data_IF_003297352370
#
_entry.id   IF_003297352370
#
_cell.length_a   1.000
_cell.length_b   1.000
_cell.length_c   1.000
_cell.angle_alpha   90.00
_cell.angle_beta   90.00
_cell.angle_gamma   90.00
#
_symmetry.space_group_name_H-M   'P 1'
#
loop_
_entity.id
_entity.type
_entity.pdbx_description
1 polymer ?
#
# COMPACT_ATOMS: atom_id res chain seq x y z
N UNK A 1 16.85 13.96 58.81
CA UNK A 1 17.98 13.62 58.94
C UNK A 1 18.86 12.64 58.14
N UNK A 2 19.88 12.83 57.45
CA UNK A 2 21.13 12.29 57.13
C UNK A 2 21.16 10.75 55.71
N UNK A 3 21.21 11.21 55.07
CA UNK A 3 22.77 10.47 54.27
C UNK A 3 23.17 9.35 54.47
N UNK A 4 23.17 8.07 53.33
CA UNK A 4 24.77 7.52 53.06
C UNK A 4 24.51 6.40 52.22
N UNK A 5 25.18 6.98 51.17
CA UNK A 5 25.50 5.89 50.38
C UNK A 5 26.08 4.80 50.15
N UNK A 6 26.26 3.65 49.48
CA UNK A 6 27.31 2.62 48.55
C UNK A 6 26.94 1.67 48.19
N UNK A 7 27.55 1.50 46.67
CA UNK A 7 28.27 1.36 46.02
C UNK A 7 29.03 -0.54 46.76
N UNK A 8 28.10 -1.28 45.68
CA UNK A 8 29.77 -2.28 45.55
C UNK A 8 29.10 -2.99 44.58
N UNK A 9 30.74 -3.15 42.96
CA UNK A 9 30.47 -4.09 42.14
C UNK A 9 30.64 -5.48 42.58
N UNK A 10 30.26 -6.53 41.36
CA UNK A 10 31.11 -7.45 41.00
C UNK A 10 30.65 -8.74 40.17
N UNK A 11 31.13 -8.73 38.83
CA UNK A 11 31.23 -10.32 38.32
C UNK A 11 30.51 -11.44 38.68
N UNK A 12 29.83 -12.23 38.17
CA UNK A 12 30.18 -13.50 37.93
C UNK A 12 29.12 -13.71 36.12
N UNK A 13 29.91 -14.68 35.40
CA UNK A 13 28.93 -15.10 34.07
C UNK A 13 28.49 -16.82 34.19
N UNK A 14 27.72 -16.90 34.11
CA UNK A 14 27.39 -18.44 33.57
C UNK A 14 25.99 -18.63 32.61
N UNK A 15 26.86 -19.11 31.51
CA UNK A 15 25.78 -19.68 30.19
C UNK A 15 25.09 -21.08 30.59
N UNK A 16 23.96 -20.97 30.02
CA UNK A 16 22.92 -22.49 30.22
C UNK A 16 22.18 -22.37 29.23
N UNK A 17 22.34 -22.61 28.06
CA UNK A 17 21.76 -23.43 26.79
C UNK A 17 20.42 -24.00 27.35
N UNK A 18 18.95 -23.65 26.96
CA UNK A 18 17.93 -24.84 27.29
C UNK A 18 17.34 -25.34 26.15
N UNK A 19 17.44 -26.43 25.99
CA UNK A 19 16.60 -27.55 25.05
C UNK A 19 15.70 -27.72 25.62
N UNK A 20 14.28 -27.59 24.76
CA UNK A 20 13.60 -28.04 25.30
C UNK A 20 12.97 -29.40 24.77
N UNK A 21 13.09 -30.22 24.95
CA UNK A 21 12.69 -31.72 24.49
C UNK A 21 10.87 -31.42 24.76
N UNK A 22 10.62 -31.77 23.14
CA UNK A 22 9.03 -32.42 23.03
C UNK A 22 8.03 -33.70 23.14
N UNK A 23 7.59 -33.41 24.88
CA UNK A 23 6.96 -34.70 24.92
C UNK A 23 5.36 -34.79 24.62
N UNK A 24 5.17 -35.27 23.62
CA UNK A 24 3.30 -35.10 23.01
C UNK A 24 2.54 -36.66 23.85
N UNK A 25 1.58 -36.15 24.48
CA UNK A 25 1.43 -36.89 25.23
C UNK A 25 -0.19 -37.18 24.75
N UNK A 26 -0.64 -38.80 24.20
CA UNK A 26 -1.80 -38.65 23.67
C UNK A 26 -2.85 -38.97 24.38
N UNK A 27 -4.30 -38.48 24.35
CA UNK A 27 -5.28 -38.96 25.00
C UNK A 27 -6.47 -39.23 24.31
N UNK A 28 -7.03 -40.39 24.44
CA UNK A 28 -8.01 -41.24 23.56
C UNK A 28 -9.46 -40.43 24.25
N UNK A 29 -10.03 -40.24 23.36
CA UNK A 29 -12.17 -40.69 23.74
C UNK A 29 -12.29 -40.96 22.48
N UNK A 30 -13.32 -42.21 22.92
CA UNK A 30 -14.38 -42.64 21.79
C UNK A 30 -15.40 -41.94 21.44
N UNK A 31 -16.15 -41.58 20.35
CA UNK A 31 -17.36 -41.46 20.03
C UNK A 31 -18.23 -42.38 19.45
N UNK A 32 -19.48 -42.64 20.26
CA UNK A 32 -20.46 -43.65 19.59
C UNK A 32 -21.27 -43.32 18.79
N UNK A 33 -22.11 -43.43 17.52
CA UNK A 33 -23.39 -43.68 17.64
C UNK A 33 -23.49 -42.54 15.54
N UNK A 34 -23.42 -42.92 14.85
CA UNK A 34 -24.75 -42.67 14.70
C UNK A 34 -24.33 -43.18 12.55
N UNK A 35 -25.90 -44.43 12.33
CA UNK A 35 -25.91 -45.14 10.94
C UNK A 35 -25.70 -44.61 9.20
N UNK A 36 -25.57 -45.72 8.99
CA UNK A 36 -25.65 -46.09 7.78
C UNK A 36 -25.73 -45.43 6.59
N UNK A 37 -25.49 -46.34 5.51
CA UNK A 37 -25.38 -45.77 3.70
C UNK A 37 -24.29 -44.56 3.73
N UNK A 38 -23.12 -44.81 3.00
CA UNK A 38 -22.92 -45.36 1.36
C UNK A 38 -21.71 -45.96 0.85
N UNK A 39 -21.81 -46.96 0.48
CA UNK A 39 -20.41 -47.75 -0.08
C UNK A 39 -19.35 -47.00 -0.51
N UNK A 40 -18.49 -47.39 -0.51
CA UNK A 40 -16.99 -46.45 -1.23
C UNK A 40 -16.51 -47.61 -2.06
N UNK A 41 -15.90 -47.03 -3.40
CA UNK A 41 -15.69 -47.66 -4.80
C UNK A 41 -14.07 -47.90 -4.11
N UNK A 42 -13.29 -49.39 -4.22
CA UNK A 42 -12.25 -50.04 -3.91
C UNK A 42 -10.87 -49.23 -5.02
N UNK A 43 -10.42 -47.70 -4.97
CA UNK A 43 -8.97 -47.50 -5.48
C UNK A 43 -9.63 -45.82 -5.41
N UNK A 44 -9.61 -44.88 -4.22
CA UNK A 44 -9.02 -43.70 -4.58
C UNK A 44 -8.30 -43.74 -3.19
N UNK A 45 -7.02 -42.89 -3.14
CA UNK A 45 -6.12 -42.64 -2.04
C UNK A 45 -7.13 -41.10 -1.81
N UNK A 46 -7.54 -41.20 -0.58
CA UNK A 46 -7.69 -39.57 0.12
C UNK A 46 -7.09 -39.37 0.96
N UNK A 47 -6.22 -38.42 0.63
CA UNK A 47 -5.16 -37.57 1.88
C UNK A 47 -6.65 -36.60 2.65
N UNK A 48 -6.89 -36.85 4.07
CA UNK A 48 -7.23 -35.91 4.82
C UNK A 48 -6.52 -35.35 5.64
N UNK A 49 -6.75 -33.80 5.73
CA UNK A 49 -6.53 -32.44 5.89
C UNK A 49 -7.43 -32.18 6.80
N UNK A 50 -7.00 -32.47 8.87
CA UNK A 50 -7.38 -32.14 9.38
C UNK A 50 -7.14 -30.95 9.73
N UNK A 51 -8.27 -29.55 9.72
CA UNK A 51 -8.34 -28.51 10.14
C UNK A 51 -9.12 -28.22 11.40
N UNK A 52 -8.30 -28.40 13.19
CA UNK A 52 -9.33 -27.72 14.20
C UNK A 52 -9.48 -26.54 14.13
N UNK A 53 -10.48 -26.25 14.60
CA UNK A 53 -11.21 -24.91 14.51
C UNK A 53 -12.36 -24.28 14.05
N UNK A 54 -13.09 -24.89 13.33
CA UNK A 54 -14.26 -24.36 12.92
C UNK A 54 -15.42 -24.65 13.55
N UNK A 55 -16.00 -24.27 14.89
CA UNK A 55 -17.42 -23.87 14.80
C UNK A 55 -18.44 -23.27 14.30
N UNK A 56 -19.59 -24.18 13.33
CA UNK A 56 -20.81 -23.73 12.69
C UNK A 56 -20.69 -22.42 12.52
N UNK A 57 -21.16 -22.13 11.27
CA UNK A 57 -22.10 -21.65 10.93
C UNK A 57 -22.44 -21.79 9.70
N UNK A 58 -23.84 -22.39 9.14
CA UNK A 58 -24.40 -23.10 8.30
C UNK A 58 -24.98 -22.02 7.18
N UNK A 59 -24.56 -21.52 5.69
CA UNK A 59 -25.48 -20.87 5.29
C UNK A 59 -25.92 -21.53 4.23
N UNK A 60 -26.84 -22.42 3.25
CA UNK A 60 -27.41 -22.79 2.45
C UNK A 60 -27.35 -22.42 0.99
N UNK A 61 -26.81 -22.17 0.18
CA UNK A 61 -27.28 -21.79 -1.45
C UNK A 61 -27.35 -23.14 -2.79
N UNK A 62 -28.58 -23.23 -2.53
CA UNK A 62 -28.72 -24.18 -3.83
C UNK A 62 -28.20 -23.52 -5.39
N UNK A 63 -27.49 -24.36 -5.63
CA UNK A 63 -27.69 -24.55 -7.60
C UNK A 63 -26.78 -25.76 -8.30
N UNK A 64 -27.28 -26.78 -8.69
CA UNK A 64 -26.42 -28.08 -9.07
C UNK A 64 -25.94 -27.32 -10.84
N UNK A 65 -24.62 -27.81 -10.66
CA UNK A 65 -23.90 -28.21 -12.09
C UNK A 65 -22.33 -29.35 -11.72
N UNK A 66 -23.45 -30.23 -12.14
CA UNK A 66 -22.09 -31.68 -12.36
C UNK A 66 -21.56 -31.64 -13.32
N UNK A 67 -20.37 -31.85 -13.05
CA UNK A 67 -18.74 -32.20 -14.15
C UNK A 67 -18.25 -33.38 -13.99
N UNK A 68 -19.06 -34.29 -13.90
CA UNK A 68 -18.35 -35.95 -14.67
C UNK A 68 -18.55 -36.27 -15.58
N UNK A 69 -17.19 -36.34 -15.82
CA UNK A 69 -16.94 -36.39 -16.96
C UNK A 69 -15.44 -35.97 -17.50
N UNK A 70 -14.34 -36.44 -17.22
CA UNK A 70 -13.21 -36.77 -17.33
C UNK A 70 -12.38 -38.23 -17.30
N UNK A 71 -12.32 -39.02 -18.67
CA UNK A 71 -11.47 -40.13 -19.22
C UNK A 71 -10.71 -40.05 -19.49
N UNK A 72 -9.49 -40.70 -18.23
CA UNK A 72 -8.17 -40.76 -18.68
C UNK A 72 -7.65 -41.05 -20.07
N UNK A 73 -7.05 -40.84 -20.62
CA UNK A 73 -6.21 -41.45 -22.04
C UNK A 73 -5.11 -42.14 -21.75
N UNK A 74 -5.29 -43.73 -21.91
CA UNK A 74 -4.24 -43.96 -21.92
C UNK A 74 -3.51 -44.83 -22.93
N UNK A 75 -2.23 -44.59 -23.01
CA UNK A 75 -1.89 -45.89 -24.47
C UNK A 75 -0.98 -45.42 -25.71
N UNK A 76 0.08 -45.85 -26.61
CA UNK A 76 0.61 -44.66 -27.17
C UNK A 76 1.11 -44.86 -28.58
N UNK A 77 1.60 -44.87 -29.18
CA UNK A 77 2.27 -44.36 -30.53
C UNK A 77 1.44 -44.69 -31.50
N UNK A 78 1.34 -43.07 -32.52
CA UNK A 78 1.45 -43.34 -34.25
C UNK A 78 1.97 -42.03 -34.48
N UNK A 79 2.73 -42.17 -35.14
CA UNK A 79 3.22 -40.92 -36.00
C UNK A 79 2.01 -40.38 -37.34
N UNK A 80 1.90 -39.15 -37.62
CA UNK A 80 1.54 -38.38 -38.54
C UNK A 80 1.95 -37.26 -39.31
N UNK A 81 2.56 -37.33 -40.24
CA UNK A 81 3.21 -36.57 -40.79
C UNK A 81 2.48 -34.68 -41.14
N UNK A 82 3.03 -33.79 -41.80
CA UNK A 82 2.79 -32.71 -42.22
C UNK A 82 1.76 -33.37 -43.25
N UNK A 83 0.23 -32.38 -43.86
CA UNK A 83 0.20 -31.63 -44.65
C UNK A 83 -1.50 -30.94 -43.86
N UNK A 84 -1.37 -29.56 -44.48
CA UNK A 84 -2.02 -28.32 -44.88
C UNK A 84 -3.51 -28.22 -44.84
N UNK A 85 -4.21 -27.14 -43.74
CA UNK A 85 -5.11 -26.79 -44.11
C UNK A 85 -6.31 -27.17 -42.98
N UNK A 86 -6.61 -26.51 -42.29
CA UNK A 86 -7.94 -25.58 -41.84
C UNK A 86 -9.19 -26.75 -41.19
N UNK A 87 -8.90 -26.61 -39.46
CA UNK A 87 -10.12 -26.68 -38.53
C UNK A 87 -11.01 -25.39 -38.46
N UNK A 88 -12.26 -25.33 -39.08
CA UNK A 88 -13.14 -24.43 -39.48
C UNK A 88 -14.04 -25.13 -37.78
N UNK A 89 -14.32 -24.16 -37.13
CA UNK A 89 -15.50 -23.91 -36.31
C UNK A 89 -15.49 -24.71 -35.35
N UNK A 90 -15.08 -24.10 -33.65
CA UNK A 90 -15.88 -24.70 -32.72
C UNK A 90 -15.42 -23.15 -31.80
N UNK A 91 -16.51 -22.41 -30.48
CA UNK A 91 -16.55 -21.52 -30.06
C UNK A 91 -15.59 -21.28 -28.89
N UNK A 92 -14.88 -22.47 -28.82
CA UNK A 92 -14.26 -22.23 -27.08
C UNK A 92 -12.38 -22.22 -27.16
N UNK A 93 -12.00 -21.92 -28.30
CA UNK A 93 -10.42 -22.15 -28.28
C UNK A 93 -10.02 -21.14 -29.10
N UNK A 94 -10.22 -20.00 -28.41
CA UNK A 94 -9.35 -18.92 -28.86
C UNK A 94 -8.83 -18.25 -27.14
N UNK A 95 -7.64 -18.32 -27.37
CA UNK A 95 -6.25 -17.36 -26.29
C UNK A 95 -5.74 -18.28 -25.38
N UNK A 96 -5.12 -19.25 -25.81
CA UNK A 96 -3.59 -19.37 -25.05
C UNK A 96 -2.64 -19.32 -25.98
N UNK A 97 -1.49 -18.27 -25.33
CA UNK A 97 0.17 -18.40 -26.01
C UNK A 97 0.55 -19.61 -26.33
N UNK A 98 1.16 -19.54 -27.31
CA UNK A 98 2.34 -20.56 -27.56
C UNK A 98 3.38 -20.73 -26.43
N UNK A 99 3.38 -22.14 -26.40
CA UNK A 99 4.65 -23.13 -25.65
C UNK A 99 5.76 -22.28 -26.30
N UNK A 100 6.74 -21.70 -25.21
CA UNK A 100 8.24 -21.98 -25.41
C UNK A 100 8.96 -22.92 -24.56
N UNK A 101 10.04 -23.63 -25.56
CA UNK A 101 10.83 -24.24 -25.82
C UNK A 101 11.98 -23.79 -24.62
N UNK A 102 12.33 -24.37 -23.72
CA UNK A 102 13.70 -24.87 -22.48
C UNK A 102 14.85 -24.77 -23.11
N UNK A 103 15.84 -23.98 -23.62
CA UNK A 103 17.37 -24.96 -23.23
C UNK A 103 17.85 -25.12 -22.20
N UNK A 104 18.47 -26.27 -22.44
CA UNK A 104 18.50 -27.15 -21.85
C UNK A 104 19.97 -26.71 -20.36
N UNK A 105 20.29 -26.48 -19.21
CA UNK A 105 21.18 -26.01 -18.70
C UNK A 105 22.75 -26.69 -18.97
N UNK A 106 23.81 -25.94 -18.74
CA UNK A 106 24.80 -26.51 -18.93
C UNK A 106 25.26 -26.41 -17.94
N UNK A 107 26.19 -27.75 -17.51
CA UNK A 107 27.06 -27.93 -16.59
C UNK A 107 28.01 -26.73 -16.35
N UNK A 108 28.26 -25.93 -14.78
CA UNK A 108 29.56 -25.29 -14.93
C UNK A 108 30.21 -26.24 -13.41
N UNK A 109 31.52 -25.83 -13.75
CA UNK A 109 32.38 -26.84 -13.02
C UNK A 109 32.89 -25.82 -11.71
N UNK A 110 32.71 -26.80 -10.44
CA UNK A 110 33.28 -25.45 -9.29
C UNK A 110 35.44 -25.57 -9.79
N UNK A 111 36.12 -25.15 -9.41
CA UNK A 111 37.60 -24.92 -9.39
C UNK A 111 38.16 -25.37 -8.09
N UNK A 112 38.62 -26.61 -8.27
CA UNK A 112 39.31 -27.52 -7.21
C UNK A 112 40.43 -26.40 -6.08
N UNK A 113 40.12 -26.96 -4.85
CA UNK A 113 40.58 -26.68 -3.38
C UNK A 113 42.46 -26.60 -3.71
N UNK A 114 42.66 -25.70 -3.58
CA UNK A 114 44.08 -25.78 -3.53
C UNK A 114 44.74 -25.80 -1.97
N UNK A 115 45.89 -26.64 -1.38
CA UNK A 115 46.08 -26.86 -0.61
C UNK A 115 47.21 -25.92 0.25
N UNK A 116 47.07 -25.24 1.51
CA UNK A 116 47.88 -24.71 2.33
C UNK A 116 48.98 -24.99 3.03
N UNK A 117 50.62 -25.32 2.87
CA UNK A 117 51.42 -25.42 3.57
C UNK A 117 51.99 -24.26 3.80
N UNK A 118 52.96 -24.04 5.08
CA UNK A 118 53.51 -23.47 5.43
C UNK A 118 54.18 -21.73 5.69
N UNK A 119 53.48 -21.89 7.28
CA UNK A 119 54.52 -20.52 7.78
C UNK A 119 55.16 -19.67 6.83
N UNK A 120 54.66 -18.38 7.42
CA UNK A 120 55.72 -17.47 7.08
C UNK A 120 55.26 -16.07 8.28
N UNK A 121 55.86 -15.64 8.97
CA UNK A 121 55.76 -14.47 10.09
C UNK A 121 55.83 -13.23 8.80
N UNK A 122 55.03 -12.14 9.08
CA UNK A 122 55.22 -10.89 8.44
C UNK A 122 54.59 -10.27 9.11
N UNK A 123 54.95 -9.24 9.33
CA UNK A 123 54.34 -7.98 10.48
C UNK A 123 54.05 -6.70 9.54
N UNK A 124 52.28 -6.58 9.64
CA UNK A 124 51.69 -5.53 8.72
C UNK A 124 51.68 -4.66 9.67
N UNK A 125 52.09 -3.30 8.91
CA UNK A 125 51.96 -2.02 9.76
C UNK A 125 50.14 -1.62 9.59
N UNK A 126 49.69 -1.15 10.97
CA UNK A 126 48.35 -0.43 11.05
C UNK A 126 47.75 0.98 10.56
N UNK A 127 48.57 0.81 9.33
CA UNK A 127 47.90 2.15 8.79
C UNK A 127 45.81 2.19 9.00
N UNK A 128 46.05 3.27 10.11
CA UNK A 128 44.72 3.88 10.91
C UNK A 128 43.85 4.50 9.38
N UNK A 129 43.12 3.96 8.76
CA UNK A 129 42.57 4.46 7.99
C UNK A 129 41.25 5.18 8.60
N UNK A 130 40.76 6.56 8.67
CA UNK A 130 40.07 7.26 9.52
C UNK A 130 38.99 7.13 8.20
N UNK A 131 38.00 5.94 9.16
CA UNK A 131 36.80 6.18 8.40
C UNK A 131 35.66 7.72 8.26
N UNK A 132 35.73 7.57 6.95
CA UNK A 132 35.41 8.99 6.97
C UNK A 132 33.61 8.33 6.96
N UNK A 133 32.47 8.78 7.68
CA UNK A 133 31.41 8.71 7.89
C UNK A 133 31.52 9.16 6.49
N UNK A 134 30.78 8.77 5.55
CA UNK A 134 30.16 9.20 4.42
C UNK A 134 28.30 9.07 4.87
N UNK A 135 28.46 10.20 5.61
CA UNK A 135 26.93 10.98 5.95
C UNK A 135 25.79 10.74 4.84
N UNK A 136 25.48 10.04 4.48
CA UNK A 136 24.69 9.86 4.10
C UNK A 136 23.10 10.63 3.85
N UNK A 137 23.30 11.47 2.60
CA UNK A 137 22.15 12.63 2.91
C UNK A 137 20.87 12.08 3.17
N UNK A 138 20.24 12.53 4.78
CA UNK A 138 19.29 12.16 5.10
C UNK A 138 17.92 11.67 4.16
N UNK A 139 17.73 10.64 3.99
CA UNK A 139 16.67 9.80 3.11
C UNK A 139 15.50 10.01 3.61
N UNK A 140 14.32 10.41 2.79
CA UNK A 140 13.31 11.28 3.21
C UNK A 140 12.33 10.99 4.24
N UNK A 141 12.37 12.11 5.16
CA UNK A 141 11.95 11.90 6.69
C UNK A 141 11.21 10.81 6.83
N UNK A 142 10.82 9.94 8.01
CA UNK A 142 10.23 8.92 8.24
C UNK A 142 8.84 9.79 9.27
N UNK A 143 7.79 10.12 8.66
CA UNK A 143 6.52 10.43 9.67
C UNK A 143 7.16 9.22 10.92
N UNK A 144 7.22 10.03 11.92
CA UNK A 144 7.84 9.50 12.95
C UNK A 144 6.37 10.01 13.95
N UNK A 145 5.44 9.40 14.30
CA UNK A 145 4.36 10.25 15.00
C UNK A 145 4.57 8.68 16.42
N UNK A 146 4.59 9.74 17.79
CA UNK A 146 4.69 8.85 18.75
C UNK A 146 3.26 8.52 18.73
N UNK A 147 3.00 6.89 19.31
CA UNK A 147 1.86 6.18 19.67
C UNK A 147 0.80 6.71 20.29
N UNK A 148 1.01 7.90 21.45
CA UNK A 148 0.17 8.41 21.84
C UNK A 148 -0.42 9.96 21.45
N UNK A 149 0.40 10.19 20.18
CA UNK A 149 -0.05 11.27 20.00
C UNK A 149 -1.28 12.07 19.42
N UNK A 150 -1.59 13.55 19.37
CA UNK A 150 -3.50 13.51 19.75
C UNK A 150 -2.96 14.69 18.52
N UNK A 151 -4.34 15.33 18.28
CA UNK A 151 -3.88 16.50 17.31
C UNK A 151 -5.40 17.41 18.08
N UNK A 152 -4.96 18.37 17.82
CA UNK A 152 -6.11 19.13 18.02
C UNK A 152 -7.22 19.62 17.23
N UNK A 153 -8.33 19.04 17.81
CA UNK A 153 -9.49 18.68 16.92
C UNK A 153 -10.25 20.09 16.63
N UNK A 154 -10.17 21.08 16.53
CA UNK A 154 -10.31 22.44 15.52
C UNK A 154 -9.23 22.56 14.57
N UNK A 155 -9.40 22.56 13.23
CA UNK A 155 -8.55 22.51 12.16
C UNK A 155 -8.23 24.03 11.91
N UNK A 156 -7.52 24.32 11.32
CA UNK A 156 -6.91 25.30 10.33
C UNK A 156 -6.92 25.59 9.14
N UNK A 157 -8.00 26.19 8.43
CA UNK A 157 -8.26 26.61 7.05
C UNK A 157 -6.84 27.13 6.31
N UNK A 158 -5.67 25.88 5.76
CA UNK A 158 -4.11 26.70 5.21
C UNK A 158 -4.34 26.23 3.65
N UNK A 159 -5.43 26.04 2.77
CA UNK A 159 -6.08 26.79 1.61
C UNK A 159 -7.24 26.05 1.15
N UNK A 160 -7.90 27.74 0.40
CA UNK A 160 -9.27 27.14 -0.12
C UNK A 160 -10.02 28.39 1.08
N UNK A 161 -11.37 27.75 1.54
CA UNK A 161 -12.21 27.46 2.35
C UNK A 161 -13.09 28.86 2.56
N UNK A 162 -12.95 29.71 1.02
CA UNK A 162 -13.60 30.91 0.31
C UNK A 162 -14.74 30.40 -0.45
N UNK A 163 -15.16 29.39 -0.03
CA UNK A 163 -16.37 28.95 -1.53
C UNK A 163 -15.68 27.94 -2.54
N UNK A 164 -16.67 27.29 -3.14
CA UNK A 164 -16.32 26.65 -4.14
C UNK A 164 -15.88 27.52 -5.07
N UNK A 165 -14.96 27.53 -6.12
CA UNK A 165 -14.52 28.62 -7.35
C UNK A 165 -13.24 28.14 -7.70
N UNK A 166 -12.72 29.32 -8.69
CA UNK A 166 -11.12 28.97 -9.07
C UNK A 166 -10.68 30.05 -9.03
N UNK A 167 -11.03 31.17 -7.98
CA UNK A 167 -10.41 32.31 -7.37
C UNK A 167 -9.08 31.99 -6.92
N UNK A 168 -8.44 32.77 -6.58
CA UNK A 168 -6.80 32.39 -6.02
C UNK A 168 -6.39 32.30 -4.57
N UNK A 169 -7.59 32.43 -3.98
CA UNK A 169 -8.35 32.41 -2.55
C UNK A 169 -9.14 30.94 -1.98
N UNK A 170 -9.47 30.07 -3.28
CA UNK A 170 -10.56 29.11 -3.55
C UNK A 170 -9.92 27.73 -3.77
N UNK A 171 -10.72 26.56 -3.69
CA UNK A 171 -10.03 25.48 -4.39
C UNK A 171 -11.51 24.91 -4.50
N UNK A 172 -11.67 23.74 -5.71
CA UNK A 172 -12.66 23.28 -5.64
C UNK A 172 -12.60 21.59 -6.01
N UNK A 173 -13.25 21.07 -4.82
CA UNK A 173 -12.90 19.88 -4.64
C UNK A 173 -11.62 19.20 -4.54
N UNK A 174 -10.86 19.38 -3.47
CA UNK A 174 -9.49 19.15 -3.22
C UNK A 174 -9.66 18.02 -2.91
N UNK A 175 -9.03 16.64 -3.99
CA UNK A 175 -8.84 15.55 -3.49
C UNK A 175 -7.32 14.87 -3.37
N UNK A 176 -6.58 15.32 -4.08
CA UNK A 176 -4.93 15.07 -3.80
C UNK A 176 -4.24 16.27 -2.32
N UNK A 177 -3.16 15.83 -1.88
CA UNK A 177 -2.97 16.91 -0.92
C UNK A 177 -1.32 16.29 -0.40
N UNK A 178 -0.42 16.82 -0.98
CA UNK A 178 1.13 16.36 -0.44
C UNK A 178 1.66 17.95 0.21
N UNK A 179 2.38 17.65 1.49
CA UNK A 179 2.64 18.41 1.92
C UNK A 179 4.51 18.67 2.10
N UNK A 180 5.62 19.20 1.42
CA UNK A 180 6.98 18.91 1.57
C UNK A 180 7.07 19.40 2.70
N UNK A 181 8.71 19.59 3.04
CA UNK A 181 9.39 19.71 4.33
C UNK A 181 9.53 21.15 4.50
N UNK A 182 8.83 22.00 3.39
CA UNK A 182 9.34 23.75 3.07
C UNK A 182 7.56 24.05 4.34
N UNK A 183 7.26 23.30 4.36
CA UNK A 183 5.42 23.29 4.60
C UNK A 183 4.57 23.75 3.47
N UNK A 184 5.24 23.80 2.04
CA UNK A 184 3.95 24.08 0.98
C UNK A 184 3.23 22.81 0.34
N UNK A 185 2.19 23.21 0.22
CA UNK A 185 0.92 22.44 -0.01
C UNK A 185 0.96 22.31 -1.41
N UNK A 186 0.87 21.20 -1.95
CA UNK A 186 0.28 21.08 -3.13
C UNK A 186 -1.31 20.08 -3.56
N UNK A 187 -2.15 20.79 -4.08
CA UNK A 187 -3.66 20.59 -3.59
C UNK A 187 -4.05 20.39 -5.54
N UNK A 188 -3.87 19.21 -5.61
CA UNK A 188 -5.05 18.38 -6.75
C UNK A 188 -6.39 18.88 -6.71
N UNK A 189 -6.60 19.95 -7.51
CA UNK A 189 -7.95 20.18 -7.51
C UNK A 189 -8.73 19.25 -9.07
N UNK A 190 -9.54 18.27 -8.34
CA UNK A 190 -10.55 17.58 -9.16
C UNK A 190 -11.07 18.35 -10.02
N UNK A 191 -12.11 19.56 -9.86
CA UNK A 191 -13.01 20.26 -10.55
C UNK A 191 -12.39 21.42 -11.20
N UNK A 192 -11.49 21.85 -10.85
CA UNK A 192 -10.72 23.17 -11.72
C UNK A 192 -9.66 22.50 -12.73
N UNK A 193 -9.28 21.22 -12.68
CA UNK A 193 -8.30 20.27 -13.50
C UNK A 193 -7.20 20.90 -13.25
N UNK A 194 -6.28 20.94 -12.00
CA UNK A 194 -4.92 22.04 -11.98
C UNK A 194 -4.50 21.69 -10.42
N UNK A 195 -3.02 21.86 -10.25
CA UNK A 195 -2.56 21.72 -9.12
C UNK A 195 -2.28 22.90 -8.84
N UNK A 196 -2.60 23.22 -7.34
CA UNK A 196 -1.53 24.78 -7.41
C UNK A 196 -1.51 24.40 -5.71
N UNK A 197 -0.44 25.37 -6.15
CA UNK A 197 1.02 25.31 -4.99
C UNK A 197 0.19 26.26 -3.78
N UNK A 198 0.45 26.43 -2.37
CA UNK A 198 0.46 27.08 -1.37
C UNK A 198 1.55 26.86 -0.29
N UNK A 199 1.88 28.25 -0.37
CA UNK A 199 3.13 28.25 0.39
C UNK A 199 2.58 28.55 2.14
N UNK A 200 3.81 28.66 2.83
CA UNK A 200 3.36 28.49 4.28
C UNK A 200 2.90 30.08 4.69
N UNK A 201 1.57 30.37 5.26
CA UNK A 201 1.04 31.27 6.17
C UNK A 201 0.62 32.33 4.80
N UNK A 202 0.94 31.15 3.57
CA UNK A 202 -0.28 32.09 2.08
C UNK A 202 -1.74 32.12 2.20
N UNK A 203 -2.39 33.37 2.32
CA UNK A 203 -3.78 33.56 1.42
C UNK A 203 -4.32 32.95 0.45
N UNK A 204 -3.69 32.86 -0.38
CA UNK A 204 -3.78 32.93 -1.70
C UNK A 204 -2.87 31.62 -2.34
N UNK A 205 -3.37 30.77 -3.10
CA UNK A 205 -2.42 29.65 -3.45
C UNK A 205 -1.77 30.59 -5.54
N UNK A 206 -1.22 29.80 -6.22
CA UNK A 206 -0.92 29.90 -7.36
C UNK A 206 -0.82 28.66 -8.25
N UNK A 207 -1.54 29.08 -9.37
CA UNK A 207 -1.62 27.50 -10.30
C UNK A 207 -0.28 27.41 -10.44
N UNK A 208 0.42 25.60 -10.28
CA UNK A 208 1.41 25.36 -11.18
C UNK A 208 1.77 24.24 -12.23
N UNK A 209 0.48 24.04 -12.26
CA UNK A 209 0.16 22.77 -13.15
C UNK A 209 -1.44 22.67 -13.72
N UNK A 210 -1.67 22.57 -15.09
CA UNK A 210 -3.04 22.75 -15.58
C UNK A 210 -3.53 23.96 -15.71
N UNK A 211 -5.04 24.13 -15.32
CA UNK A 211 -5.47 25.39 -15.27
C UNK A 211 -6.32 26.06 -16.79
N UNK A 212 -5.92 25.14 -17.84
CA UNK A 212 -6.53 25.62 -19.18
C UNK A 212 -7.43 25.08 -19.45
N UNK A 213 -8.59 24.82 -18.67
CA UNK A 213 -9.60 23.39 -19.25
C UNK A 213 -9.69 22.47 -19.30
N UNK A 214 -9.85 21.40 -19.19
CA UNK A 214 -9.77 19.89 -19.44
C UNK A 214 -9.27 19.40 -20.70
N UNK A 215 -8.27 18.73 -20.57
CA UNK A 215 -7.89 18.03 -21.76
C UNK A 215 -6.44 17.34 -21.88
N UNK A 216 -5.81 16.88 -22.59
CA UNK A 216 -4.93 15.95 -23.06
C UNK A 216 -3.65 17.07 -23.49
N UNK A 217 -3.63 17.86 -23.72
CA UNK A 217 -2.47 18.79 -24.10
C UNK A 217 -1.65 19.15 -23.29
N UNK A 218 -0.31 18.98 -23.27
CA UNK A 218 0.57 19.23 -22.44
C UNK A 218 0.42 20.22 -21.53
N UNK A 219 -0.26 21.17 -21.72
CA UNK A 219 -0.47 22.12 -20.72
C UNK A 219 -1.86 21.79 -20.22
N UNK A 220 -2.49 20.78 -20.31
CA UNK A 220 -3.80 20.49 -19.47
C UNK A 220 -4.27 19.45 -18.75
N UNK A 221 -4.90 19.49 -17.55
CA UNK A 221 -4.78 18.31 -16.93
C UNK A 221 -6.61 17.95 -17.44
N UNK A 222 -6.84 17.10 -16.49
CA UNK A 222 -8.15 16.68 -16.82
C UNK A 222 -8.70 15.96 -15.72
N UNK A 223 -9.16 16.91 -14.19
CA UNK A 223 -9.61 15.63 -12.96
C UNK A 223 -8.66 15.19 -12.40
N UNK A 224 -7.53 15.60 -12.23
CA UNK A 224 -6.60 15.39 -11.42
C UNK A 224 -7.01 15.01 -9.76
N UNK A 225 -6.61 13.48 -9.38
CA UNK A 225 -6.78 13.13 -8.23
C UNK A 225 -5.92 13.42 -7.58
N UNK A 226 -4.65 13.07 -7.76
CA UNK A 226 -3.17 13.08 -6.72
C UNK A 226 -2.15 13.50 -7.15
N UNK A 227 -1.02 14.05 -6.29
CA UNK A 227 -0.13 15.00 -6.91
C UNK A 227 1.24 14.59 -5.63
N UNK A 228 2.12 14.21 -6.12
CA UNK A 228 3.07 14.14 -5.01
C UNK A 228 4.49 15.18 -6.07
N UNK A 229 5.88 15.28 -4.80
CA UNK A 229 6.35 15.94 -5.17
C UNK A 229 7.82 14.70 -5.63
N UNK A 230 8.53 14.71 -6.64
CA UNK A 230 9.88 14.55 -6.93
C UNK A 230 10.80 15.44 -6.48
N UNK A 231 11.72 15.51 -4.97
CA UNK A 231 12.20 16.90 -4.69
C UNK A 231 13.60 16.45 -5.79
N UNK A 232 14.20 15.17 -5.50
CA UNK A 232 15.40 15.44 -6.20
C UNK A 232 15.72 15.69 -7.74
N UNK A 233 14.65 16.12 -8.30
CA UNK A 233 14.44 16.13 -9.83
C UNK A 233 13.44 17.51 -9.81
N UNK A 234 12.65 17.91 -8.89
CA UNK A 234 12.44 18.97 -8.51
C UNK A 234 11.01 19.26 -10.06
N UNK A 235 9.85 18.28 -9.63
CA UNK A 235 9.50 17.81 -10.20
C UNK A 235 7.83 17.51 -9.67
N UNK A 236 6.83 18.12 -9.83
CA UNK A 236 5.68 17.61 -9.75
C UNK A 236 5.65 15.95 -10.18
N UNK A 237 4.79 15.03 -9.58
CA UNK A 237 4.51 13.88 -10.01
C UNK A 237 2.74 13.78 -9.79
N UNK A 238 1.96 13.55 -11.12
CA UNK A 238 0.30 13.97 -11.16
C UNK A 238 -0.21 12.65 -11.64
N UNK A 239 -1.22 12.21 -10.88
CA UNK A 239 -2.39 11.47 -11.38
C UNK A 239 -3.32 12.34 -11.88
N UNK A 240 -3.06 12.42 -13.62
CA UNK A 240 -4.27 12.97 -14.18
C UNK A 240 -5.33 11.59 -14.69
N UNK A 241 -6.06 11.60 -14.00
CA UNK A 241 -7.28 10.76 -13.91
C UNK A 241 -8.37 10.37 -15.45
N UNK A 242 -8.78 11.89 -15.40
CA UNK A 242 -9.67 12.42 -16.70
C UNK A 242 -9.15 11.28 -18.14
N UNK A 243 -8.04 11.89 -17.67
CA UNK A 243 -6.76 11.42 -19.16
C UNK A 243 -6.18 10.26 -19.31
N UNK A 244 -6.75 9.31 -17.76
CA UNK A 244 -5.70 8.12 -18.12
C UNK A 244 -4.20 7.99 -18.07
N UNK A 245 -3.67 8.69 -17.05
CA UNK A 245 -2.46 8.64 -17.65
C UNK A 245 -1.81 9.43 -16.11
N UNK A 246 -0.22 9.31 -16.11
CA UNK A 246 0.49 10.58 -15.07
C UNK A 246 1.49 10.81 -16.11
N UNK A 247 1.71 12.44 -15.33
CA UNK A 247 2.68 13.13 -15.72
C UNK A 247 3.27 13.59 -15.32
N UNK A 248 4.57 14.34 -15.55
CA UNK A 248 5.58 14.88 -14.68
C UNK A 248 5.38 16.41 -15.31
N UNK A 249 5.36 17.44 -14.59
CA UNK A 249 5.52 18.63 -14.29
C UNK A 249 6.41 19.55 -13.69
N UNK A 250 7.32 20.33 -14.20
CA UNK A 250 8.33 21.06 -13.51
C UNK A 250 7.55 21.93 -12.18
N UNK A 251 8.61 21.15 -11.34
CA UNK A 251 8.16 22.05 -9.69
C UNK A 251 7.62 23.66 -9.49
N UNK A 252 8.76 24.26 -10.65
CA UNK A 252 8.93 25.41 -10.71
C UNK A 252 9.05 26.28 -11.96
N UNK A 253 8.31 27.62 -12.44
CA UNK A 253 7.58 28.21 -14.20
C UNK A 253 7.66 27.02 -14.97
N UNK A 254 7.08 25.90 -14.32
CA UNK A 254 6.00 24.87 -15.42
C UNK A 254 4.81 25.72 -16.33
N UNK A 255 5.31 25.58 -17.50
CA UNK A 255 3.91 26.10 -18.40
C UNK A 255 3.29 24.59 -19.17
N UNK A 256 4.34 23.59 -19.22
CA UNK A 256 3.66 22.07 -19.40
C UNK A 256 4.11 21.01 -18.71
N UNK A 257 3.21 19.88 -19.21
CA UNK A 257 3.84 19.04 -18.73
C UNK A 257 4.27 17.81 -19.63
N UNK A 258 4.68 16.49 -19.12
CA UNK A 258 5.18 15.44 -20.14
C UNK A 258 4.65 13.95 -19.39
N UNK A 259 4.04 13.35 -20.54
CA UNK A 259 3.15 12.03 -19.76
C UNK A 259 4.11 11.02 -19.66
N UNK A 260 4.39 10.55 -18.83
CA UNK A 260 5.30 9.42 -17.72
C UNK A 260 4.63 8.03 -18.43
N UNK A 261 3.45 7.65 -18.12
CA UNK A 261 2.70 6.39 -18.29
C UNK A 261 1.18 6.87 -19.02
N UNK A 262 1.05 6.16 -19.70
CA UNK A 262 -0.12 6.08 -20.43
C UNK A 262 -1.36 4.99 -20.71
N UNK A 263 -2.30 4.77 -20.35
CA UNK A 263 -3.71 4.39 -20.50
C UNK A 263 -3.37 3.51 -19.70
N UNK A 264 -3.33 3.95 -18.63
CA UNK A 264 -3.53 3.51 -16.79
C UNK A 264 -4.52 4.53 -16.17
N UNK A 265 -5.46 3.45 -15.57
CA UNK A 265 -6.19 3.75 -13.88
C UNK A 265 -5.40 4.65 -13.42
N UNK A 266 -5.49 5.64 -12.76
CA UNK A 266 -4.33 6.60 -12.02
C UNK A 266 -5.84 7.13 -11.10
N UNK A 267 -5.66 6.49 -9.45
CA UNK A 267 -6.54 7.48 -8.35
C UNK A 267 -5.29 7.69 -7.70
N UNK A 268 -4.29 7.06 -7.15
CA UNK A 268 -3.62 7.40 -6.09
C UNK A 268 -1.84 7.00 -6.10
N UNK A 269 -1.29 7.74 -6.10
CA UNK A 269 0.07 7.57 -6.29
C UNK A 269 1.08 7.71 -4.82
N UNK A 270 2.13 7.51 -4.96
CA UNK A 270 3.54 7.47 -3.75
C UNK A 270 4.63 7.05 -4.45
N UNK A 271 5.88 7.41 -4.09
CA UNK A 271 7.09 7.26 -4.76
C UNK A 271 7.97 6.58 -3.64
N UNK A 272 8.88 5.93 -3.70
CA UNK A 272 9.62 5.25 -2.57
C UNK A 272 11.04 6.36 -2.66
N UNK A 273 11.99 5.84 -1.63
CA UNK A 273 13.33 6.56 -1.80
C UNK A 273 13.91 5.88 -3.11
N UNK A 274 14.25 4.93 -3.72
CA UNK A 274 14.67 4.96 -5.02
C UNK A 274 14.52 5.08 -6.44
N UNK A 275 13.21 6.47 -5.81
CA UNK A 275 12.34 6.71 -7.26
C UNK A 275 11.42 6.36 -7.94
N UNK A 276 10.99 4.41 -6.97
CA UNK A 276 9.88 4.01 -8.18
C UNK A 276 8.75 4.52 -7.92
N UNK A 277 8.05 4.61 -9.07
CA UNK A 277 6.41 4.94 -8.76
C UNK A 277 6.00 3.97 -8.44
N UNK A 278 4.87 4.41 -7.10
CA UNK A 278 3.46 3.45 -7.38
C UNK A 278 2.12 3.44 -7.31
N UNK A 279 1.75 3.27 -8.08
CA UNK A 279 0.54 3.79 -9.03
C UNK A 279 -1.17 2.84 -8.37
N UNK A 280 -1.77 3.32 -7.83
CA UNK A 280 -3.26 2.58 -7.44
C UNK A 280 -4.43 2.38 -8.99
N UNK A 281 -5.05 2.17 -8.86
CA UNK A 281 -6.29 2.16 -9.89
C UNK A 281 -6.72 0.76 -10.17
N UNK A 282 -6.24 -0.18 -10.65
CA UNK A 282 -6.98 -1.43 -11.14
C UNK A 282 -6.25 -2.55 -10.31
N UNK A 283 -5.22 -2.23 -9.30
CA UNK A 283 -4.49 -3.12 -8.86
C UNK A 283 -3.41 -1.77 -8.10
N UNK A 284 -2.25 -2.41 -7.67
CA UNK A 284 -0.73 -1.65 -7.61
C UNK A 284 -0.14 -1.39 -8.18
N UNK A 285 -0.01 -1.02 -8.89
CA UNK A 285 1.45 -1.19 -10.62
C UNK A 285 2.98 -0.32 -9.41
N UNK A 286 4.50 -0.85 -9.45
CA UNK A 286 4.99 -0.49 -9.43
C UNK A 286 6.10 0.00 -10.89
N UNK A 287 6.22 1.14 -10.89
CA UNK A 287 7.19 1.56 -12.57
C UNK A 287 8.60 2.22 -11.61
N UNK A 288 9.51 1.44 -12.51
CA UNK A 288 10.57 1.87 -11.75
C UNK A 288 11.57 3.21 -13.27
N UNK A 289 12.42 3.41 -12.97
CA UNK A 289 12.63 5.17 -13.56
C UNK A 289 13.14 4.35 -14.52
N UNK A 290 12.15 5.10 -15.56
CA UNK A 290 12.51 4.42 -17.14
C UNK A 290 11.13 3.55 -17.44
N UNK A 291 10.32 2.90 -16.60
CA UNK A 291 9.48 1.58 -17.01
C UNK A 291 8.51 2.73 -17.38
N UNK A 292 8.10 2.10 -18.82
CA UNK A 292 6.74 2.44 -19.61
C UNK A 292 5.75 1.13 -19.48
N UNK A 293 5.86 0.39 -18.82
CA UNK A 293 4.97 -1.03 -18.25
C UNK A 293 5.26 -1.52 -16.67
N UNK A 294 4.33 -0.88 -15.40
CA UNK A 294 4.85 -1.23 -14.44
C UNK A 294 3.91 -2.37 -14.19
N UNK A 295 4.84 -2.99 -12.74
CA UNK A 295 5.07 -4.52 -12.58
C UNK A 295 3.76 -4.31 -11.27
N UNK A 296 2.76 -5.66 -11.19
CA UNK A 296 1.44 -5.48 -10.05
C UNK A 296 2.36 -6.02 -8.81
N UNK A 297 2.46 -5.41 -8.16
CA UNK A 297 2.29 -5.57 -6.71
C UNK A 297 1.66 -5.75 -4.82
N UNK A 298 0.61 -5.66 -5.99
CA UNK A 298 -0.79 -5.71 -4.58
C UNK A 298 -1.86 -5.70 -5.55
N UNK A 299 -2.79 -6.76 -5.13
CA UNK A 299 -4.10 -6.99 -6.33
C UNK A 299 -3.82 -8.03 -7.35
N UNK A 300 -2.80 -9.04 -7.19
CA UNK A 300 -1.78 -9.66 -8.03
C UNK A 300 -3.25 -10.73 -9.04
N UNK A 301 -4.80 -10.93 -8.00
CA UNK A 301 -5.56 -11.89 -8.56
C UNK A 301 -6.61 -10.99 -8.93
N UNK A 302 -6.54 -9.78 -9.38
CA UNK A 302 -7.51 -8.98 -10.20
C UNK A 302 -8.20 -8.59 -9.17
N UNK A 303 -9.86 -8.21 -9.45
CA UNK A 303 -10.90 -7.68 -9.08
C UNK A 303 -11.28 -8.87 -8.11
N UNK A 304 -11.36 -8.65 -6.53
CA UNK A 304 -12.46 -9.29 -5.69
C UNK A 304 -12.19 -9.12 -4.26
N UNK A 305 -12.45 -10.00 -3.19
CA UNK A 305 -12.55 -9.88 -1.71
C UNK A 305 -11.10 -10.66 -0.87
N UNK A 306 -10.37 -11.51 -2.17
CA UNK A 306 -9.09 -12.26 -1.64
C UNK A 306 -8.24 -11.49 -0.94
N UNK A 307 -7.47 -11.81 -0.36
CA UNK A 307 -6.14 -11.55 0.14
C UNK A 307 -5.20 -11.13 -0.71
N UNK A 308 -5.23 -11.40 -1.89
CA UNK A 308 -4.58 -11.25 -2.95
C UNK A 308 -5.06 -10.68 -4.20
N UNK A 309 -6.17 -10.17 -4.09
CA UNK A 309 -7.33 -9.58 -4.06
C UNK A 309 -7.42 -8.08 -4.24
N UNK A 310 -8.00 -7.06 -4.83
CA UNK A 310 -8.17 -5.41 -4.64
C UNK A 310 -9.78 -5.48 -5.45
N UNK A 311 -10.76 -4.89 -5.17
CA UNK A 311 -12.33 -4.82 -5.44
C UNK A 311 -12.10 -3.18 -5.96
N UNK A 312 -11.65 -2.37 -5.05
CA UNK A 312 -11.33 -0.57 -5.47
C UNK A 312 -10.30 -0.03 -4.56
N UNK A 313 -9.07 -0.48 -5.51
CA UNK A 313 -8.12 0.60 -4.62
C UNK A 313 -8.29 1.80 -5.06
N UNK A 314 -8.16 2.99 -4.16
CA UNK A 314 -8.43 4.22 -3.79
C UNK A 314 -7.05 5.01 -4.04
N UNK A 315 -6.11 4.46 -2.98
CA UNK A 315 -4.78 5.30 -2.32
C UNK A 315 -3.99 4.39 -2.24
N UNK A 316 -2.59 4.93 -2.27
CA UNK A 316 -1.26 3.81 -1.84
C UNK A 316 -0.41 4.48 -1.29
N UNK A 317 0.13 4.01 -0.65
CA UNK A 317 1.20 4.51 0.63
C UNK A 317 2.21 3.35 0.57
N UNK A 318 3.69 3.35 0.56
CA UNK A 318 4.94 2.49 0.29
C UNK A 318 5.67 2.83 1.64
N UNK A 319 6.16 2.43 2.30
CA UNK A 319 6.87 2.69 3.60
C UNK A 319 8.18 2.06 3.65
N UNK A 320 9.05 2.16 4.45
CA UNK A 320 10.47 2.05 4.08
C UNK A 320 11.39 1.00 4.10
N UNK A 321 10.47 -0.09 4.29
CA UNK A 321 10.17 -1.77 4.34
C UNK A 321 10.13 -2.27 2.82
N UNK A 322 9.92 -1.07 1.84
CA UNK A 322 8.71 -1.26 0.89
C UNK A 322 7.60 -1.96 0.74
N UNK A 323 7.24 -2.41 1.89
CA UNK A 323 5.53 -2.32 2.06
C UNK A 323 4.63 -1.43 1.54
N UNK A 324 3.77 -2.47 0.80
CA UNK A 324 2.91 -1.52 0.28
C UNK A 324 1.26 -1.76 0.92
N UNK A 325 0.90 -0.56 1.25
CA UNK A 325 -0.69 -0.10 2.14
C UNK A 325 -1.80 0.59 1.06
N UNK A 326 -2.92 -0.31 0.84
CA UNK A 326 -3.76 -0.16 -0.21
C UNK A 326 -4.83 0.11 0.64
N UNK A 327 -5.80 1.64 0.37
CA UNK A 327 -7.17 1.43 0.71
C UNK A 327 -7.74 0.46 -0.57
N UNK A 328 -8.78 -0.34 0.02
CA UNK A 328 -9.68 -0.92 -0.74
C UNK A 328 -10.99 -0.28 -0.79
N UNK A 329 -11.92 0.92 -0.90
CA UNK A 329 -12.72 1.16 -0.86
C UNK A 329 -14.13 0.36 -1.02
N UNK A 330 -14.11 -0.56 -1.91
CA UNK A 330 -15.34 -1.35 -2.38
C UNK A 330 -15.45 -2.48 -1.12
N UNK A 331 -14.33 -3.19 -0.59
CA UNK A 331 -14.12 -4.30 0.51
C UNK A 331 -14.25 -3.32 1.93
N UNK A 332 -14.51 -2.20 1.97
CA UNK A 332 -13.89 -1.33 3.02
C UNK A 332 -13.34 -2.17 4.42
N UNK A 333 -12.07 -1.75 3.66
CA UNK A 333 -10.38 -2.63 3.75
C UNK A 333 -9.36 -1.55 3.86
N UNK A 334 -8.56 -1.69 4.79
CA UNK A 334 -6.91 -1.17 4.20
C UNK A 334 -6.00 -2.45 4.21
N UNK A 335 -5.20 -2.90 3.34
CA UNK A 335 -4.31 -3.98 2.96
C UNK A 335 -3.45 -3.57 3.10
N UNK A 336 -2.19 -4.02 3.07
CA UNK A 336 -0.69 -4.66 3.08
C UNK A 336 -0.26 -5.44 2.89
N UNK A 337 0.24 -5.61 1.59
CA UNK A 337 1.84 -6.17 0.96
C UNK A 337 2.74 -6.17 1.73
N UNK A 338 3.77 -6.37 2.23
CA UNK A 338 5.28 -6.97 2.59
C UNK A 338 5.84 -7.26 1.42
N UNK A 339 7.37 -6.17 1.34
CA UNK A 339 7.71 -6.43 -0.04
C UNK A 339 7.46 -8.72 -1.15
N UNK A 340 7.48 -8.27 -2.11
CA UNK A 340 7.04 -9.83 -2.85
C UNK A 340 6.23 -10.58 -2.46
N UNK A 341 5.31 -10.09 -1.33
CA UNK A 341 4.56 -10.79 -0.62
C UNK A 341 3.42 -11.08 -1.84
N UNK A 342 2.65 -12.44 -2.11
CA UNK A 342 1.58 -12.88 -3.24
C UNK A 342 0.16 -12.86 -2.48
N UNK A 343 0.21 -12.63 -0.89
CA UNK A 343 -1.03 -12.37 -0.58
C UNK A 343 -0.72 -11.22 0.38
N UNK A 344 -2.05 -10.03 0.83
CA UNK A 344 -1.65 -9.14 1.73
C UNK A 344 -2.12 -9.69 2.70
N UNK A 345 -2.27 -9.21 3.89
CA UNK A 345 -2.94 -8.53 5.10
C UNK A 345 -3.65 -7.30 5.19
N UNK A 346 -5.15 -7.80 6.34
CA UNK A 346 -5.83 -6.57 6.47
C UNK A 346 -5.25 -5.82 7.85
N UNK A 347 -4.94 -4.57 7.18
CA UNK A 347 -4.46 -3.49 8.37
C UNK A 347 -5.41 -2.75 9.18
N UNK A 348 -6.70 -2.69 8.46
CA UNK A 348 -7.75 -1.90 9.19
C UNK A 348 -8.73 -1.77 8.27
N UNK A 349 -9.93 -1.67 9.43
CA UNK A 349 -11.12 -2.11 8.72
C UNK A 349 -11.87 -3.59 8.60
N UNK A 350 -12.17 -4.00 7.35
CA UNK A 350 -12.48 -5.39 7.24
C UNK A 350 -13.58 -6.28 7.70
N UNK A 351 -14.47 -5.52 8.56
CA UNK A 351 -15.56 -6.49 9.49
C UNK A 351 -16.90 -5.89 8.35
N UNK A 352 -16.71 -5.06 7.29
CA UNK A 352 -17.94 -4.99 6.43
C UNK A 352 -18.07 -3.43 6.22
N UNK A 353 -18.47 -2.81 5.94
CA UNK A 353 -19.05 -1.84 5.39
C UNK A 353 -19.76 -1.08 7.13
N UNK A 354 -19.55 0.12 7.88
CA UNK A 354 -20.08 0.97 8.81
C UNK A 354 -19.54 1.97 9.21
N UNK A 355 -19.72 1.75 10.71
CA UNK A 355 -19.45 3.34 11.16
C UNK A 355 -18.97 3.04 12.35
N UNK A 356 -18.75 1.46 13.24
CA UNK A 356 -18.01 1.08 14.27
C UNK A 356 -16.47 1.42 14.06
N UNK A 357 -16.36 1.38 15.51
CA UNK A 357 -14.93 1.06 15.45
C UNK A 357 -13.94 0.14 14.79
N UNK A 358 -14.18 -0.91 14.13
CA UNK A 358 -13.75 -2.06 13.64
C UNK A 358 -14.41 -2.00 12.01
N UNK A 359 -15.12 -1.47 11.30
CA UNK A 359 -15.16 -0.81 10.06
C UNK A 359 -14.89 0.56 9.32
N UNK A 360 -14.94 0.31 8.59
CA UNK A 360 -14.90 1.33 7.35
C UNK A 360 -16.08 1.85 6.38
N UNK A 361 -16.20 3.15 5.84
CA UNK A 361 -17.06 3.38 4.88
C UNK A 361 -16.54 4.17 3.71
N UNK A 362 -15.88 3.66 2.65
CA UNK A 362 -15.26 3.84 1.36
C UNK A 362 -13.96 4.59 1.91
N UNK A 363 -13.25 3.78 2.32
CA UNK A 363 -11.76 4.29 2.77
C UNK A 363 -10.91 4.96 1.27
N UNK A 364 -10.55 6.05 1.83
CA UNK A 364 -9.82 6.96 0.66
C UNK A 364 -7.90 6.88 1.17
N UNK A 365 -7.74 8.15 1.43
CA UNK A 365 -6.43 8.39 1.86
C UNK A 365 -5.35 7.64 2.71
N UNK A 366 -4.69 7.27 2.63
CA UNK A 366 -4.24 6.14 3.64
C UNK A 366 -2.16 6.80 3.99
N UNK A 367 -2.31 6.64 5.14
CA UNK A 367 -0.32 6.70 5.37
C UNK A 367 -0.24 5.80 6.61
N UNK A 368 1.03 5.29 6.83
CA UNK A 368 1.35 4.39 7.62
C UNK A 368 2.91 5.33 8.29
N UNK A 369 2.95 5.07 9.69
CA UNK A 369 3.88 5.76 10.35
C UNK A 369 4.79 4.50 10.29
N UNK A 370 6.38 4.92 11.20
CA UNK A 370 7.25 3.81 11.51
C UNK A 370 7.05 2.74 12.09
N UNK A 371 6.30 3.01 12.88
CA UNK A 371 5.66 1.75 14.21
C UNK A 371 4.49 1.13 13.23
N UNK A 372 4.43 1.34 12.11
CA UNK A 372 3.17 0.28 11.07
C UNK A 372 1.37 1.18 11.94
N UNK A 373 1.43 1.97 12.24
CA UNK A 373 0.45 2.35 12.80
C UNK A 373 -0.56 2.99 11.47
N UNK A 374 -1.86 2.70 11.03
CA UNK A 374 -2.22 3.30 9.94
C UNK A 374 -3.30 4.23 10.05
N UNK A 375 -3.04 5.13 9.26
CA UNK A 375 -3.77 6.51 9.68
C UNK A 375 -4.90 6.54 7.69
N UNK A 376 -6.21 6.37 8.30
CA UNK A 376 -6.96 6.40 7.09
C UNK A 376 -8.08 7.15 7.05
N UNK A 377 -8.14 7.66 5.85
CA UNK A 377 -9.90 9.13 5.91
C UNK A 377 -11.13 7.74 5.21
N UNK A 378 -11.43 7.75 6.42
CA UNK A 378 -13.01 7.24 6.47
C UNK A 378 -14.26 7.54 5.90
N UNK A 379 -14.29 8.13 4.48
CA UNK A 379 -14.51 9.28 3.52
C UNK A 379 -16.48 9.40 4.13
N UNK A 380 -17.40 8.61 4.07
CA UNK A 380 -18.54 8.51 4.05
C UNK A 380 -18.92 8.55 5.51
N UNK A 381 -17.78 8.49 6.38
CA UNK A 381 -17.96 8.56 8.17
C UNK A 381 -16.89 10.01 8.38
N UNK A 382 -16.89 10.60 7.49
CA UNK A 382 -16.43 12.26 7.71
C UNK A 382 -15.62 12.40 8.81
N UNK A 383 -14.47 11.73 8.76
CA UNK A 383 -13.72 10.96 10.02
C UNK A 383 -12.67 10.84 9.26
N UNK A 384 -11.31 11.03 10.24
CA UNK A 384 -9.80 10.44 10.24
C UNK A 384 -9.78 9.44 11.22
N UNK A 385 -9.15 7.94 10.93
CA UNK A 385 -8.96 7.02 11.69
C UNK A 385 -7.51 6.90 12.20
N UNK A 386 -7.24 6.44 13.18
CA UNK A 386 -6.41 5.50 13.35
C UNK A 386 -6.27 4.13 13.70
N UNK A 387 -5.38 3.13 12.91
CA UNK A 387 -4.89 1.80 14.03
C UNK A 387 -3.69 1.50 13.75
N UNK A 388 -3.06 1.61 15.65
CA UNK A 388 -1.84 1.00 15.98
C UNK A 388 -1.57 -0.50 15.11
N UNK A 389 -0.45 -0.86 14.96
CA UNK A 389 -0.16 -2.02 14.38
C UNK A 389 -0.73 -3.78 15.27
N UNK A 390 -1.63 -4.40 14.46
CA UNK A 390 -2.13 -5.26 15.45
C UNK A 390 -3.44 -5.21 15.86
N UNK A 391 -4.06 -4.08 15.83
CA UNK A 391 -4.67 -3.47 16.68
C UNK A 391 -6.24 -4.02 15.99
N UNK A 392 -6.99 -4.46 16.38
CA UNK A 392 -8.38 -5.58 16.24
C UNK A 392 -9.50 -4.02 15.99
N UNK A 393 -9.51 -3.15 16.42
CA UNK A 393 -10.03 -1.70 16.24
C UNK A 393 -10.09 -0.08 16.17
N UNK A 394 -9.86 0.44 15.33
CA UNK A 394 -9.26 1.56 15.37
C UNK A 394 -10.08 2.58 16.03
N UNK A 395 -9.08 4.22 16.36
CA UNK A 395 -9.95 5.03 17.19
C UNK A 395 -9.49 5.96 16.53
N UNK A 396 -10.83 7.35 16.42
CA UNK A 396 -11.12 8.55 15.70
C UNK A 396 -10.10 9.29 16.27
N UNK A 397 -9.53 9.92 15.44
CA UNK A 397 -8.98 10.98 15.43
C UNK A 397 -9.20 12.54 15.27
N UNK A 398 -10.08 12.59 14.31
CA UNK A 398 -10.65 13.77 13.76
C UNK A 398 -11.81 13.36 13.13
N UNK A 399 -13.05 14.70 13.66
CA UNK A 399 -14.39 14.10 12.67
C UNK A 399 -15.21 13.79 13.35
N UNK A 400 -14.64 13.48 15.00
CA UNK A 400 -16.58 13.02 16.01
C UNK A 400 -17.71 13.86 15.86
N UNK A 401 -17.33 14.90 15.32
CA UNK A 401 -18.18 16.01 14.97
C UNK A 401 -19.17 15.76 14.25
N UNK A 402 -19.03 14.73 13.50
CA UNK A 402 -19.61 14.37 11.85
C UNK A 402 -19.49 15.33 10.83
N UNK A 403 -20.68 15.09 10.06
CA UNK A 403 -20.81 15.97 9.24
C UNK A 403 -20.67 17.51 9.32
N UNK A 404 -20.03 18.49 8.44
CA UNK A 404 -20.23 19.57 8.58
C UNK A 404 -19.30 20.57 8.29
N UNK A 405 -19.38 22.23 7.81
CA UNK A 405 -18.26 22.93 7.81
C UNK A 405 -17.45 23.76 8.77
N UNK A 406 -17.53 23.26 10.21
CA UNK A 406 -16.91 24.19 11.28
C UNK A 406 -15.64 23.50 11.14
N UNK A 407 -14.54 23.65 12.26
CA UNK A 407 -13.16 23.56 12.06
C UNK A 407 -12.64 22.54 12.67
N UNK A 408 -14.15 21.90 13.36
CA UNK A 408 -13.90 20.22 14.11
C UNK A 408 -14.64 19.30 13.32
N UNK A 409 -15.26 19.68 12.61
CA UNK A 409 -15.80 18.78 11.26
C UNK A 409 -15.60 18.67 9.89
N UNK A 410 -15.63 17.47 9.19
CA UNK A 410 -15.66 17.37 7.80
C UNK A 410 -16.44 17.16 7.22
N UNK A 411 -16.34 17.07 5.47
CA UNK A 411 -17.32 16.77 4.67
C UNK A 411 -16.68 15.67 3.57
N UNK A 412 -16.67 15.06 3.20
CA UNK A 412 -16.81 13.70 2.38
C UNK A 412 -15.05 13.49 2.27
N UNK A 413 -14.34 14.08 3.77
CA UNK A 413 -12.46 13.94 3.24
C UNK A 413 -12.18 13.18 2.16
N UNK A 414 -10.99 13.45 1.73
CA UNK A 414 -10.79 12.62 0.13
C UNK A 414 -8.79 11.81 0.85
N UNK A 415 -8.33 12.85 0.94
CA UNK A 415 -7.07 12.47 1.12
C UNK A 415 -6.75 12.96 2.68
N UNK A 416 -5.10 12.39 3.29
CA UNK A 416 -5.04 13.34 4.02
C UNK A 416 -2.74 13.03 3.85
N UNK A 417 -2.30 13.87 4.58
CA UNK A 417 -0.74 13.56 4.60
C UNK A 417 -0.13 14.56 6.03
N UNK A 418 1.20 14.09 6.11
CA UNK A 418 1.68 14.56 7.59
C UNK A 418 2.79 15.25 6.90
N UNK A 419 2.99 16.73 8.16
CA UNK A 419 4.74 17.48 7.48
C UNK A 419 5.70 16.65 8.81
N UNK A 420 6.42 17.14 8.30
CA UNK A 420 7.98 16.58 9.03
C UNK A 420 7.61 16.80 10.55
N UNK A 421 6.32 17.68 11.11
CA UNK A 421 6.74 17.86 12.92
C UNK A 421 5.22 16.98 13.01
N UNK A 422 4.46 16.45 12.33
CA UNK A 422 3.27 15.16 13.01
C UNK A 422 1.98 16.00 12.67
N UNK A 423 1.90 17.30 12.16
CA UNK A 423 0.47 17.78 11.98
C UNK A 423 -0.01 17.08 11.05
N UNK A 424 -1.19 16.95 11.18
CA UNK A 424 -1.78 16.45 10.00
C UNK A 424 -2.77 17.88 9.08
N UNK A 425 -2.63 16.70 7.75
CA UNK A 425 -3.33 18.27 6.56
C UNK A 425 -4.34 16.70 5.81
N UNK A 426 -5.75 17.58 5.95
CA UNK A 426 -6.85 16.57 5.36
C UNK A 426 -7.75 18.06 3.98
N UNK A 427 -7.57 16.89 3.05
CA UNK A 427 -8.35 17.74 1.85
C UNK A 427 -10.23 16.83 1.92
N UNK A 428 -10.64 18.02 2.26
CA UNK A 428 -12.03 18.35 2.82
C UNK A 428 -12.84 18.67 1.75
N UNK A 429 -13.03 17.33 0.91
CA UNK A 429 -12.96 17.67 -0.49
C UNK A 429 -14.62 18.31 -0.39
N UNK A 430 -15.41 18.09 -0.06
CA UNK A 430 -17.15 18.99 -0.25
C UNK A 430 -17.17 20.39 0.45
N UNK A 431 -16.20 20.24 1.52
CA UNK A 431 -15.88 21.93 2.32
C UNK A 431 -15.14 22.92 1.45
N UNK A 432 -14.36 22.12 0.27
CA UNK A 432 -13.74 23.38 -0.78
C UNK A 432 -12.40 23.67 -0.17
N UNK A 433 -11.79 22.87 1.04
CA UNK A 433 -10.51 23.38 1.40
C UNK A 433 -9.28 22.22 1.93
N UNK A 434 -8.58 22.68 2.62
CA UNK A 434 -7.39 21.94 3.31
C UNK A 434 -7.31 22.40 4.80
N UNK A 435 -7.50 21.47 5.51
CA UNK A 435 -7.14 21.78 7.28
C UNK A 435 -6.19 21.11 7.63
N UNK A 436 -5.38 21.61 8.28
CA UNK A 436 -4.29 21.56 9.32
C UNK A 436 -4.66 21.34 10.37
N UNK A 437 -4.66 20.27 11.02
CA UNK A 437 -4.74 19.76 12.72
C UNK A 437 -3.59 20.07 13.45
N UNK A 438 -2.84 20.62 14.21
CA UNK A 438 -1.58 20.74 15.06
C UNK A 438 -1.59 19.57 15.99
N UNK A 439 -0.21 18.49 15.81
CA UNK A 439 0.22 17.59 16.87
C UNK A 439 -0.49 18.39 18.25
N UNK A 440 -0.66 18.08 19.07
CA UNK A 440 -0.76 17.95 20.91
C UNK A 440 0.50 16.95 21.16
N UNK A 441 1.62 18.32 21.18
CA UNK A 441 2.70 17.00 22.02
C UNK A 441 2.91 16.70 23.48
N UNK A 442 2.34 15.37 23.99
CA UNK A 442 2.27 14.70 24.91
C UNK A 442 3.69 14.99 25.69
N UNK A 443 3.46 16.30 26.59
CA UNK A 443 4.53 16.35 27.89
C UNK A 443 4.50 14.83 28.74
N UNK A 444 5.43 14.18 28.03
CA UNK A 444 5.83 12.73 29.10
C UNK A 444 5.98 13.23 30.30
#
# INVERSE_FOLDING_TARGET
>A
MKNVAKNFSTVIRCFIFVLFSLTVRVKSQFCHGISQYDRCSPNSACVCYYIAGATDIGICADEFVDCSELVPCEQPNNLCHELNHRCVHHPRCRNLPVCYSVPSFNRQLCPPIATMNSTTTSTIPITTTTATQQIFPLRAPAIDIHPNAKWAQNGLTVAGGNGDGNGTNQVSRPRGVYVDDDQTIYVAEYSNHRIVEWKYGATSGQVVAGGNGPGKSANRLYNPEDVIVDKERDRLIICDTGNQRVVRWPRRNGTSGETMISNIVCIGLTMDENGSLYVAGEGVRRYRIGDTKGTVVAGINGYGHGLDQLAGPSYVFVDRDHSVYVSDWVTSRVMKWEENAKVGIVVAGGQGKGNSLTQLDRPRGVVADQLGTVYVVDQNNNRIMRWPKGATQGSIIIGENGQGGQSNQLFLPYALSFDRHGNLYVADEYNHRVQKFNIEQTTN
#
